data_IF_774193468450
#
_entry.id   IF_774193468450
#
_cell.length_a   1.000
_cell.length_b   1.000
_cell.length_c   1.000
_cell.angle_alpha   90.00
_cell.angle_beta   90.00
_cell.angle_gamma   90.00
#
_symmetry.space_group_name_H-M   'P 1'
#
loop_
_entity.id
_entity.type
_entity.pdbx_description
1 polymer ?
#
# COMPACT_ATOMS: atom_id res chain seq x y z
N UNK A 1 -3.89 7.70 15.85
CA UNK A 1 -3.69 8.43 14.67
C UNK A 1 -3.51 7.07 13.65
N UNK A 2 -2.09 6.59 13.58
CA UNK A 2 -2.03 5.60 12.35
C UNK A 2 -3.23 4.44 12.36
N UNK A 3 -4.02 3.69 13.02
CA UNK A 3 -4.97 3.07 13.16
C UNK A 3 -6.13 4.21 12.56
N UNK A 4 -6.42 5.46 12.77
CA UNK A 4 -7.47 5.94 12.22
C UNK A 4 -7.66 6.64 10.42
N UNK A 5 -5.73 6.59 10.09
CA UNK A 5 -5.33 6.70 8.72
C UNK A 5 -5.79 5.27 8.07
N UNK A 6 -4.83 3.84 9.08
CA UNK A 6 -5.51 2.78 8.13
C UNK A 6 -7.43 2.23 7.95
N UNK A 7 -7.91 3.07 8.66
CA UNK A 7 -9.63 3.05 8.61
C UNK A 7 -9.98 3.63 7.96
N UNK A 8 -9.57 4.90 7.36
CA UNK A 8 -10.01 6.18 6.61
C UNK A 8 -9.29 5.34 4.96
N UNK A 9 -8.02 5.19 5.42
CA UNK A 9 -7.66 4.43 3.94
C UNK A 9 -8.59 2.81 3.15
N UNK A 10 -9.19 2.24 4.27
CA UNK A 10 -9.95 1.27 3.60
C UNK A 10 -11.40 1.68 3.49
N UNK A 11 -12.19 2.35 4.27
CA UNK A 11 -13.48 3.23 3.42
C UNK A 11 -13.27 3.54 2.28
N UNK A 12 -12.13 4.34 2.04
CA UNK A 12 -12.28 4.63 0.52
C UNK A 12 -11.85 3.88 -0.68
N UNK A 13 -10.89 2.49 0.05
CA UNK A 13 -10.87 1.55 -0.85
C UNK A 13 -11.82 0.95 -1.18
N UNK A 14 -12.69 0.62 -0.40
CA UNK A 14 -13.84 -0.13 -0.39
C UNK A 14 -15.03 0.96 -1.27
N UNK A 15 -14.83 1.92 -1.28
CA UNK A 15 -16.23 2.89 -1.94
C UNK A 15 -15.56 2.64 -3.27
N UNK A 16 -13.92 3.12 -3.28
CA UNK A 16 -13.85 2.86 -5.05
C UNK A 16 -13.80 1.84 -5.71
N UNK A 17 -13.68 0.27 -4.94
CA UNK A 17 -14.10 -0.56 -5.52
C UNK A 17 -15.51 -1.22 -5.92
N UNK A 18 -16.87 -0.72 -4.84
CA UNK A 18 -18.30 -0.55 -4.80
C UNK A 18 -18.57 -2.11 -5.05
N UNK A 19 -18.26 -3.36 -4.55
CA UNK A 19 -18.41 -4.78 -4.63
C UNK A 19 -18.64 -5.31 -6.29
N UNK A 20 -17.21 -4.31 -6.80
CA UNK A 20 -16.79 -4.83 -8.05
C UNK A 20 -17.35 -3.79 -9.17
N UNK A 21 -18.67 -3.05 -8.86
CA UNK A 21 -18.63 -1.85 -9.78
C UNK A 21 -18.05 -0.50 -9.50
N UNK A 22 -16.83 -0.49 -9.38
CA UNK A 22 -15.36 0.03 -9.29
C UNK A 22 -16.18 1.32 -9.76
N UNK A 23 -15.78 2.87 -9.43
CA UNK A 23 -15.58 4.10 -9.64
C UNK A 23 -14.32 3.82 -11.03
N UNK A 24 -14.47 4.10 -11.98
CA UNK A 24 -13.40 4.02 -13.04
C UNK A 24 -12.87 5.30 -13.21
N UNK A 25 -13.67 6.38 -12.86
CA UNK A 25 -13.34 7.93 -13.15
C UNK A 25 -12.07 8.31 -12.41
N UNK A 26 -12.91 7.41 -11.11
CA UNK A 26 -11.91 7.85 -9.75
C UNK A 26 -10.25 7.17 -9.67
N UNK A 27 -10.52 5.82 -10.39
CA UNK A 27 -9.19 5.15 -9.58
C UNK A 27 -8.66 5.47 -11.52
N UNK A 28 -8.97 6.18 -12.47
CA UNK A 28 -8.16 6.43 -13.60
C UNK A 28 -7.56 7.96 -13.18
N UNK A 29 -8.56 8.71 -12.21
CA UNK A 29 -7.78 9.99 -11.82
C UNK A 29 -6.73 9.91 -10.93
N UNK A 30 -6.50 8.82 -9.79
CA UNK A 30 -5.57 8.28 -9.18
C UNK A 30 -4.45 7.74 -9.51
N UNK A 31 -4.40 7.40 -10.68
CA UNK A 31 -3.01 6.29 -11.34
C UNK A 31 -2.19 7.80 -12.20
N UNK A 32 -3.32 8.76 -12.65
CA UNK A 32 -2.74 10.10 -13.37
C UNK A 32 -2.46 11.06 -12.35
N UNK A 33 -2.48 11.30 -10.66
CA UNK A 33 -1.54 12.63 -10.31
C UNK A 33 -1.05 11.69 -9.12
N UNK A 34 -0.18 12.53 -8.89
CA UNK A 34 1.37 11.68 -8.07
C UNK A 34 0.67 12.23 -6.95
N UNK A 35 -0.09 13.34 -6.44
CA UNK A 35 -0.36 13.72 -5.03
C UNK A 35 -1.95 14.62 -5.35
N UNK A 36 -2.31 14.89 -3.61
CA UNK A 36 -3.78 14.68 -3.52
C UNK A 36 -4.22 16.74 -3.64
N UNK A 37 -3.15 17.19 -3.79
CA UNK A 37 -3.32 18.52 -3.98
C UNK A 37 -2.72 19.21 -5.65
N UNK A 38 -2.86 17.67 -6.28
CA UNK A 38 -2.61 18.01 -8.08
C UNK A 38 -4.32 18.33 -8.34
N UNK A 39 -3.62 18.78 -9.76
CA UNK A 39 -5.04 19.84 -10.62
C UNK A 39 -5.90 17.77 -10.85
N UNK A 40 -5.29 16.88 -11.27
CA UNK A 40 -5.73 15.63 -12.03
C UNK A 40 -6.62 14.80 -10.29
N UNK A 41 -6.34 15.37 -9.14
CA UNK A 41 -6.93 14.74 -8.20
C UNK A 41 -7.82 15.30 -7.94
N UNK A 42 -8.42 15.84 -8.23
CA UNK A 42 -9.97 16.77 -8.36
C UNK A 42 -11.10 16.03 -8.34
N UNK A 43 -11.30 15.01 -9.26
CA UNK A 43 -12.16 14.19 -9.59
C UNK A 43 -12.28 12.63 -8.62
N UNK A 44 -11.03 12.98 -7.77
CA UNK A 44 -10.99 11.82 -6.91
C UNK A 44 -11.38 12.56 -5.36
N UNK A 45 -11.17 14.07 -5.07
CA UNK A 45 -11.47 14.64 -3.99
C UNK A 45 -12.87 14.45 -3.41
N UNK A 46 -13.96 13.81 -4.02
CA UNK A 46 -15.52 14.00 -3.36
C UNK A 46 -15.40 12.30 -2.42
N UNK A 47 -14.93 11.66 -2.71
CA UNK A 47 -14.69 10.50 -2.62
C UNK A 47 -13.82 10.19 -1.45
N UNK A 48 -12.11 10.92 -1.38
CA UNK A 48 -11.57 11.24 -0.75
C UNK A 48 -11.86 12.05 0.74
N UNK A 49 -11.98 13.32 0.52
CA UNK A 49 -12.33 13.86 1.35
C UNK A 49 -13.42 13.99 2.54
N UNK A 50 -14.36 13.47 1.77
CA UNK A 50 -15.72 12.97 2.92
C UNK A 50 -15.31 11.70 3.48
N UNK A 51 -14.24 11.21 3.75
CA UNK A 51 -13.72 9.77 4.44
C UNK A 51 -12.72 10.37 5.49
N UNK A 52 -12.55 11.96 5.19
CA UNK A 52 -11.72 12.17 6.56
C UNK A 52 -12.27 12.58 7.32
N UNK A 53 -11.18 13.07 8.77
CA UNK A 53 -11.85 13.59 10.06
C UNK A 53 -11.43 15.03 9.42
N UNK A 54 -12.28 16.20 9.54
CA UNK A 54 -12.05 17.60 9.57
C UNK A 54 -10.84 17.95 9.99
N UNK A 55 -10.22 17.79 11.20
CA UNK A 55 -8.65 18.05 11.58
C UNK A 55 -7.75 17.80 10.66
N UNK A 56 -7.91 16.83 9.60
CA UNK A 56 -7.15 16.24 8.74
C UNK A 56 -6.62 16.99 7.66
N UNK A 57 -7.67 17.89 7.30
CA UNK A 57 -7.97 18.62 5.97
C UNK A 57 -6.86 19.85 5.76
N UNK A 58 -6.26 20.17 4.58
CA UNK A 58 -5.52 21.03 4.21
C UNK A 58 -6.22 22.71 4.72
N UNK A 59 -5.60 23.60 5.54
CA UNK A 59 -6.03 24.54 5.64
C UNK A 59 -5.43 25.64 5.05
N UNK A 60 -4.28 25.48 3.99
CA UNK A 60 -3.51 26.01 3.38
C UNK A 60 -3.29 25.55 1.74
N UNK A 61 -4.07 24.74 1.11
CA UNK A 61 -3.92 24.18 -0.04
C UNK A 61 -2.62 23.22 -0.31
N UNK A 62 -1.88 22.89 0.72
CA UNK A 62 -0.92 21.76 0.40
C UNK A 62 -1.38 20.19 1.34
N UNK A 63 -1.30 19.80 1.27
CA UNK A 63 -1.24 18.13 1.22
C UNK A 63 -0.85 18.06 2.73
N UNK A 64 -1.55 17.81 3.74
CA UNK A 64 -1.30 17.37 4.87
C UNK A 64 -0.66 16.35 5.21
N UNK A 65 -0.16 15.50 6.29
CA UNK A 65 0.87 14.10 6.27
C UNK A 65 -0.06 13.21 6.30
N UNK A 66 -1.70 13.55 6.93
CA UNK A 66 -1.94 12.55 6.79
C UNK A 66 -2.83 12.39 5.38
N UNK A 67 -3.41 13.08 4.36
CA UNK A 67 -3.69 13.30 3.34
C UNK A 67 -2.76 12.71 2.32
N UNK A 68 -1.47 13.21 2.19
CA UNK A 68 -0.44 11.95 1.71
C UNK A 68 -0.68 11.14 1.67
N UNK A 69 -0.68 10.64 3.23
CA UNK A 69 -0.15 9.36 3.60
C UNK A 69 -1.75 8.49 2.85
N UNK A 70 -2.66 8.46 3.43
CA UNK A 70 -3.59 7.65 2.43
C UNK A 70 -3.84 8.35 0.85
N UNK A 71 -3.27 9.35 0.37
CA UNK A 71 -3.59 9.39 -1.00
C UNK A 71 -2.43 8.44 -1.79
N UNK A 72 -1.08 8.51 -1.29
CA UNK A 72 0.40 7.46 -1.96
C UNK A 72 -0.38 6.22 -1.67
N UNK A 73 -1.33 5.42 -0.59
CA UNK A 73 -1.04 3.86 -0.50
C UNK A 73 -2.80 3.29 -1.41
N UNK A 74 -3.76 4.81 -1.64
CA UNK A 74 -4.74 4.35 -2.16
C UNK A 74 -4.73 4.44 -4.15
N UNK A 75 -3.48 5.48 -4.39
CA UNK A 75 -2.97 5.40 -5.65
C UNK A 75 -2.22 4.10 -5.63
N UNK A 76 -1.45 3.34 -4.62
CA UNK A 76 -0.85 2.07 -4.88
C UNK A 76 -2.31 1.06 -4.94
N UNK A 77 -3.13 1.04 -4.71
CA UNK A 77 -3.85 0.42 -5.30
C UNK A 77 -4.63 0.44 -6.23
N UNK A 78 -4.65 1.51 -6.81
CA UNK A 78 -5.72 1.76 -8.22
C UNK A 78 -4.66 1.47 -8.93
N UNK A 79 -3.55 1.79 -8.69
CA UNK A 79 -2.42 0.99 -9.80
C UNK A 79 -2.37 -0.39 -10.03
N UNK A 80 -2.80 -1.20 -9.19
CA UNK A 80 -2.51 -2.86 -8.89
C UNK A 80 -4.16 -2.89 -9.50
N UNK A 81 -5.25 -2.62 -9.04
CA UNK A 81 -6.36 -2.59 -9.21
C UNK A 81 -6.59 -2.56 -10.95
N UNK A 82 -6.15 -1.99 -11.65
CA UNK A 82 -5.99 -1.85 -12.70
C UNK A 82 -5.57 -3.03 -13.96
N UNK A 83 -4.61 -4.22 -13.09
CA UNK A 83 -4.62 -4.76 -13.80
C UNK A 83 -5.61 -6.70 -13.26
N UNK A 84 -6.65 -6.32 -12.77
CA UNK A 84 -7.12 -7.28 -12.26
C UNK A 84 -8.56 -6.88 -12.25
N UNK A 85 -9.77 -8.03 -12.38
CA UNK A 85 -10.93 -7.83 -12.24
C UNK A 85 -11.18 -7.57 -10.55
N UNK A 86 -10.47 -8.43 -10.03
CA UNK A 86 -10.77 -9.17 -8.89
C UNK A 86 -10.46 -7.86 -7.62
N UNK A 87 -10.86 -7.56 -6.58
CA UNK A 87 -10.36 -6.53 -5.67
C UNK A 87 -9.27 -7.20 -5.46
N UNK A 88 -8.24 -6.29 -5.10
CA UNK A 88 -6.76 -6.24 -4.87
C UNK A 88 -6.68 -5.82 -3.55
N UNK A 89 -7.41 -5.52 -2.92
CA UNK A 89 -7.31 -5.11 -1.23
C UNK A 89 -7.47 -6.02 -0.10
N UNK A 90 -7.13 -6.09 0.23
CA UNK A 90 -7.26 -7.11 1.55
C UNK A 90 -6.79 -6.56 2.55
N UNK A 91 -7.30 -7.04 4.18
CA UNK A 91 -6.39 -6.95 5.46
C UNK A 91 -5.78 -7.65 6.02
N UNK A 92 -4.64 -7.55 6.32
CA UNK A 92 -3.90 -8.99 6.93
C UNK A 92 -4.36 -8.45 8.36
N UNK A 93 -4.66 -10.21 8.76
CA UNK A 93 -5.04 -10.84 10.21
C UNK A 93 -4.06 -11.50 10.57
N UNK A 94 -3.38 -10.92 11.76
CA UNK A 94 -2.57 -11.46 12.67
C UNK A 94 -3.09 -12.66 13.36
N UNK A 95 -4.32 -12.61 13.60
CA UNK A 95 -4.77 -13.58 14.57
C UNK A 95 -5.83 -14.90 14.26
N UNK A 96 -6.17 -14.89 12.98
CA UNK A 96 -7.02 -15.71 12.32
C UNK A 96 -6.27 -16.76 12.58
N UNK A 97 -5.94 -18.33 12.45
CA UNK A 97 -5.21 -19.38 12.04
C UNK A 97 -5.64 -19.91 10.75
N UNK A 98 -6.82 -19.22 10.13
CA UNK A 98 -7.51 -19.46 9.21
C UNK A 98 -6.95 -18.53 7.91
N UNK A 99 -5.56 -17.96 8.42
CA UNK A 99 -5.23 -16.61 7.28
C UNK A 99 -4.62 -17.07 6.07
N UNK A 100 -4.37 -18.82 6.58
CA UNK A 100 -3.88 -19.53 5.02
C UNK A 100 -5.08 -19.40 3.67
N UNK A 101 -6.73 -19.17 4.49
CA UNK A 101 -7.16 -18.89 2.98
C UNK A 101 -7.06 -17.12 2.71
N UNK A 102 -6.97 -16.61 3.59
CA UNK A 102 -7.03 -15.14 2.73
C UNK A 102 -5.49 -14.84 1.97
N UNK A 103 -5.63 -14.78 0.77
CA UNK A 103 -4.33 -13.92 -0.31
C UNK A 103 -3.75 -12.77 0.45
N UNK A 104 -4.24 -12.15 1.31
CA UNK A 104 -4.28 -10.94 1.86
C UNK A 104 -2.92 -10.53 2.57
N UNK A 105 -1.90 -9.83 2.23
CA UNK A 105 -0.42 -9.81 3.06
C UNK A 105 -0.12 -8.25 3.33
N UNK A 106 0.69 -8.01 3.77
CA UNK A 106 1.95 -6.43 4.17
C UNK A 106 2.24 -6.62 2.62
N UNK A 107 2.65 -5.20 2.32
CA UNK A 107 3.41 -5.27 0.75
C UNK A 107 4.55 -5.64 0.85
N UNK A 108 5.73 -5.73 1.73
CA UNK A 108 6.89 -6.03 1.92
C UNK A 108 6.64 -7.79 2.23
N UNK A 109 5.56 -8.21 2.90
CA UNK A 109 5.59 -9.72 2.85
C UNK A 109 5.18 -10.55 1.32
N UNK A 110 4.14 -9.38 1.04
CA UNK A 110 4.24 -10.22 -0.50
C UNK A 110 5.10 -9.93 -1.43
N UNK A 111 6.35 -9.16 -1.72
CA UNK A 111 7.53 -8.72 -1.75
C UNK A 111 8.49 -10.55 -1.66
N UNK A 112 8.63 -10.58 -0.67
CA UNK A 112 9.18 -11.78 -0.15
C UNK A 112 8.53 -13.26 -0.66
N UNK A 113 7.47 -13.30 -0.55
CA UNK A 113 6.54 -14.53 -1.55
C UNK A 113 6.56 -14.84 -2.73
N UNK A 114 7.05 -13.19 -3.34
CA UNK A 114 7.67 -13.63 -4.94
C UNK A 114 9.24 -13.50 -5.06
N UNK A 115 9.25 -13.51 -3.92
CA UNK A 115 11.09 -13.47 -3.94
C UNK A 115 11.41 -15.40 -3.14
N UNK A 116 10.31 -15.88 -2.94
CA UNK A 116 10.40 -17.42 -2.97
C UNK A 116 10.26 -17.89 -4.18
N UNK A 117 9.64 -17.84 -5.59
CA UNK A 117 8.76 -18.07 -6.49
C UNK A 117 9.63 -18.04 -7.90
N UNK A 118 11.32 -17.65 -8.16
CA UNK A 118 12.23 -17.16 -9.21
C UNK A 118 13.21 -17.27 -8.80
N UNK A 119 13.74 -17.83 -9.94
CA UNK A 119 15.73 -18.25 -10.05
C UNK A 119 16.51 -16.39 -9.75
N UNK A 120 15.74 -15.91 -9.82
CA UNK A 120 16.85 -14.60 -9.42
C UNK A 120 16.20 -13.44 -8.91
N UNK A 121 16.48 -13.42 -7.40
CA UNK A 121 16.02 -12.93 -6.81
C UNK A 121 16.89 -11.56 -6.06
N UNK A 122 18.36 -11.08 -6.75
CA UNK A 122 19.43 -9.96 -6.47
C UNK A 122 18.34 -8.73 -7.06
N UNK A 123 17.52 -8.72 -8.11
CA UNK A 123 17.38 -7.37 -8.22
C UNK A 123 16.47 -7.29 -7.49
N UNK A 124 15.53 -7.66 -6.74
CA UNK A 124 14.11 -7.51 -6.28
C UNK A 124 15.51 -7.01 -4.66
N UNK A 125 16.29 -7.67 -4.18
CA UNK A 125 16.76 -7.50 -2.87
C UNK A 125 17.18 -5.81 -3.06
N UNK A 126 18.61 -5.67 -4.20
CA UNK A 126 19.08 -4.53 -4.79
C UNK A 126 18.03 -3.18 -4.62
N UNK A 127 16.56 -3.37 -5.12
CA UNK A 127 15.50 -2.48 -5.07
C UNK A 127 15.10 -2.49 -3.15
N UNK A 128 14.26 -3.25 -2.93
CA UNK A 128 14.27 -2.91 -1.68
C UNK A 128 15.61 -2.60 -0.50
N UNK A 129 16.58 -2.96 -0.97
CA UNK A 129 17.66 -2.12 0.11
C UNK A 129 18.01 -0.86 -0.26
N UNK A 130 17.74 -0.23 -1.62
CA UNK A 130 17.92 1.22 -1.89
C UNK A 130 16.86 1.83 -1.10
N UNK A 131 15.23 1.30 -1.27
CA UNK A 131 14.40 2.28 -0.38
C UNK A 131 14.62 1.94 0.93
N UNK A 132 14.76 0.65 1.86
CA UNK A 132 15.30 0.98 3.28
C UNK A 132 16.22 1.79 3.47
N UNK A 133 17.22 2.34 2.91
CA UNK A 133 18.10 3.03 3.16
C UNK A 133 17.71 5.01 2.67
N UNK A 134 16.52 5.19 1.77
CA UNK A 134 15.99 6.25 1.72
C UNK A 134 14.93 7.37 2.68
N UNK A 135 15.44 8.08 2.76
CA UNK A 135 14.93 8.92 3.91
C UNK A 135 14.11 10.65 3.73
N UNK A 136 13.87 10.88 2.08
CA UNK A 136 13.23 11.16 1.57
C UNK A 136 11.47 10.52 1.27
N UNK A 137 11.14 11.14 1.76
CA UNK A 137 9.44 10.63 2.05
C UNK A 137 8.71 10.52 0.03
N UNK A 138 8.67 11.53 -0.74
CA UNK A 138 8.73 11.69 -2.04
C UNK A 138 9.07 10.14 -2.91
N UNK A 139 10.63 10.49 -2.81
CA UNK A 139 11.40 9.57 -2.98
C UNK A 139 10.77 7.73 -2.59
N UNK A 140 10.62 7.55 -1.53
CA UNK A 140 9.74 6.33 -0.74
C UNK A 140 8.47 5.87 -1.51
N UNK A 141 8.01 7.09 -1.78
CA UNK A 141 6.50 7.08 -2.19
C UNK A 141 6.85 6.11 -3.54
N UNK A 142 8.01 7.41 -4.37
CA UNK A 142 8.31 7.02 -5.84
C UNK A 142 8.76 5.45 -5.77
N UNK A 143 9.66 4.98 -4.76
CA UNK A 143 10.37 3.65 -5.05
C UNK A 143 9.33 2.21 -4.71
N UNK A 144 8.10 2.88 -3.90
CA UNK A 144 6.91 1.72 -3.71
C UNK A 144 6.45 1.89 -4.54
N UNK A 145 5.74 2.64 -5.20
CA UNK A 145 4.83 2.61 -6.97
C UNK A 145 5.81 1.86 -7.88
N UNK A 146 7.36 1.99 -7.67
CA UNK A 146 7.76 0.98 -8.40
C UNK A 146 7.82 -0.78 -8.13
N UNK A 147 8.34 -0.89 -6.62
CA UNK A 147 8.00 -2.58 -5.98
C UNK A 147 6.44 -2.57 -6.65
N UNK A 148 5.08 -2.25 -6.23
CA UNK A 148 3.92 -2.71 -6.06
C UNK A 148 3.67 -2.81 -7.73
N UNK A 149 4.42 -2.18 -8.93
CA UNK A 149 4.58 -2.43 -10.44
C UNK A 149 4.51 -3.67 -10.60
N UNK A 150 5.63 -4.47 -9.91
CA UNK A 150 6.34 -5.60 -10.37
C UNK A 150 5.69 -6.79 -9.50
N UNK A 151 4.79 -6.43 -8.50
CA UNK A 151 3.69 -7.52 -7.87
C UNK A 151 2.49 -7.34 -9.00
N UNK A 152 1.96 -6.63 -9.51
CA UNK A 152 0.70 -6.45 -10.28
C UNK A 152 1.04 -7.27 -11.48
N UNK A 153 2.45 -6.94 -12.05
CA UNK A 153 2.86 -7.72 -13.54
C UNK A 153 3.31 -9.04 -13.68
N UNK A 154 2.96 -9.76 -12.09
CA UNK A 154 2.91 -11.00 -11.83
C UNK A 154 1.73 -11.72 -11.25
N UNK A 155 0.84 -10.79 -11.59
CA UNK A 155 -0.76 -11.09 -11.65
C UNK A 155 -1.38 -12.71 -10.66
N UNK A 156 -0.11 -12.75 -9.79
CA UNK A 156 -0.76 -14.18 -8.44
C UNK A 156 -1.94 -14.12 -7.77
N UNK A 157 -2.66 -12.81 -8.01
CA UNK A 157 -3.83 -12.78 -7.59
C UNK A 157 -3.71 -12.48 -5.75
N UNK A 158 -2.59 -11.93 -5.63
CA UNK A 158 -2.34 -11.70 -3.79
C UNK A 158 -3.13 -9.56 -3.73
N UNK A 159 -3.92 -10.11 -2.99
CA UNK A 159 -4.06 -8.76 -2.00
C UNK A 159 -3.35 -8.62 -1.22
N UNK A 160 -3.34 -7.12 -0.95
CA UNK A 160 -2.48 -6.31 -0.31
C UNK A 160 -3.26 -5.00 0.54
N UNK A 161 -2.47 -5.07 1.68
CA UNK A 161 -3.01 -4.28 2.68
C UNK A 161 -2.76 -3.06 2.60
N UNK A 162 -2.90 -2.15 2.04
CA UNK A 162 -2.96 -0.68 1.62
C UNK A 162 -3.43 0.23 2.57
N UNK A 163 -4.41 -0.29 3.43
CA UNK A 163 -4.18 0.65 5.00
C UNK A 163 -3.64 0.66 5.89
N UNK A 164 -3.01 -0.76 5.64
CA UNK A 164 -1.04 -0.74 6.55
C UNK A 164 -0.27 0.41 6.21
N UNK A 165 -0.33 0.09 4.88
CA UNK A 165 1.04 1.16 4.27
C UNK A 165 0.65 2.31 4.40
N UNK A 166 -0.77 2.77 4.16
CA UNK A 166 -1.07 4.39 4.68
C UNK A 166 -0.82 4.66 6.08
N UNK A 167 -1.39 4.12 7.09
CA UNK A 167 -0.39 4.03 8.78
C UNK A 167 1.27 4.29 8.73
N UNK A 168 2.12 2.81 7.92
CA UNK A 168 3.39 3.25 8.04
C UNK A 168 3.71 4.57 7.13
N UNK A 169 3.23 4.78 5.74
CA UNK A 169 3.60 6.42 5.45
C UNK A 169 3.43 7.54 5.99
N UNK A 170 2.13 7.42 7.30
CA UNK A 170 1.81 8.38 7.92
C UNK A 170 3.08 8.57 9.13
N UNK A 171 3.30 7.48 9.47
CA UNK A 171 4.43 7.74 10.89
C UNK A 171 5.89 7.70 10.38
N UNK A 172 6.31 7.22 8.89
CA UNK A 172 7.55 8.02 8.51
C UNK A 172 7.91 9.14 8.23
N UNK A 173 6.34 9.92 8.51
CA UNK A 173 6.98 10.97 7.89
C UNK A 173 7.15 12.43 9.61
N UNK A 174 7.47 11.89 10.72
CA UNK A 174 7.61 11.98 11.61
C UNK A 174 8.82 12.60 12.55
N UNK A 175 9.94 12.21 11.37
CA UNK A 175 11.16 12.19 11.43
C UNK A 175 12.33 10.72 11.23
N UNK A 176 13.50 11.16 11.60
CA UNK A 176 14.21 9.55 11.66
C UNK A 176 14.04 8.67 12.11
N UNK A 177 13.69 8.92 13.29
CA UNK A 177 13.19 7.54 14.22
C UNK A 177 11.99 7.02 13.84
N UNK A 178 10.88 7.56 13.54
CA UNK A 178 10.30 6.82 12.88
C UNK A 178 10.10 6.57 11.87
N UNK A 179 10.60 6.66 11.26
CA UNK A 179 11.27 6.31 9.75
C UNK A 179 12.39 4.70 10.13
N UNK A 180 12.78 5.20 10.89
CA UNK A 180 13.18 3.78 11.08
C UNK A 180 12.63 2.60 11.68
N UNK A 181 11.68 3.11 12.75
CA UNK A 181 11.04 2.25 13.15
C UNK A 181 10.00 1.46 11.73
N UNK A 182 9.86 2.11 10.76
CA UNK A 182 8.93 1.49 9.57
C UNK A 182 10.03 1.15 8.75
N UNK A 183 10.83 1.28 8.73
CA UNK A 183 12.17 0.52 7.89
C UNK A 183 12.32 -0.55 8.33
N UNK A 184 12.68 -0.44 9.90
CA UNK A 184 12.61 -2.21 10.07
C UNK A 184 11.48 -3.28 10.15
N UNK A 185 10.61 -2.65 10.51
CA UNK A 185 9.34 -3.39 10.21
C UNK A 185 9.23 -4.00 8.62
N UNK A 186 9.55 -2.97 7.76
CA UNK A 186 9.70 -3.51 6.24
C UNK A 186 11.06 -4.41 6.03
N UNK A 187 11.86 -4.28 6.79
CA UNK A 187 13.13 -5.01 6.54
C UNK A 187 12.63 -6.64 7.46
N UNK A 188 12.26 -6.85 8.38
CA UNK A 188 11.47 -8.16 9.04
C UNK A 188 10.40 -8.47 8.33
N UNK A 189 9.12 -7.80 7.50
CA UNK A 189 8.97 -8.21 6.44
C UNK A 189 9.46 -9.21 4.97
N UNK A 190 10.43 -7.83 4.61
CA UNK A 190 10.80 -8.39 3.49
C UNK A 190 12.07 -9.69 3.41
N UNK A 191 12.68 -9.82 5.04
CA UNK A 191 14.08 -10.77 5.01
C UNK A 191 13.33 -11.87 5.99
N UNK A 192 12.40 -11.66 6.80
CA UNK A 192 12.18 -12.78 7.65
C UNK A 192 11.54 -13.68 6.89
N UNK A 193 12.14 -15.29 7.05
CA UNK A 193 11.87 -16.90 6.84
C UNK A 193 10.08 -16.79 6.59
N UNK A 194 9.05 -16.37 6.14
CA UNK A 194 7.99 -17.52 6.42
C UNK A 194 8.66 -18.85 6.13
N UNK A 195 8.15 -19.44 7.46
CA UNK A 195 8.33 -21.29 7.03
C UNK A 195 7.37 -21.36 5.97
N UNK A 196 7.22 -21.78 5.35
CA UNK A 196 6.48 -22.76 4.23
C UNK A 196 5.94 -23.76 5.32
N UNK A 197 4.56 -24.00 5.72
CA UNK A 197 3.76 -24.79 6.58
C UNK A 197 3.50 -26.00 5.43
N UNK A 198 4.82 -27.11 5.81
CA UNK A 198 4.89 -27.88 4.55
C UNK A 198 3.53 -28.86 4.84
N UNK A 199 3.08 -28.23 4.03
CA UNK A 199 1.85 -29.03 3.47
C UNK A 199 2.48 -30.38 2.55
N UNK A 200 3.00 -31.51 3.41
CA UNK A 200 3.14 -32.69 2.88
C UNK A 200 1.92 -33.26 3.53
N UNK A 201 0.75 -33.27 3.08
CA UNK A 201 -0.27 -34.55 2.61
C UNK A 201 0.43 -35.55 1.82
N UNK A 202 0.31 -36.63 2.70
CA UNK A 202 0.58 -37.60 2.00
C UNK A 202 -0.72 -38.14 1.39
#
# INVERSE_FOLDING_TARGET
MAFEIEKATERIIRQLYNNGDTDKASLSALRSAATIDGYRAQKVWPVFLSNLDEQWLSKNGKATREEAAIFAAVRMYALHQQASDSCVFGRRNYSDKKDEETNSRELFEALNWLKQGTDSHEALDRRVQALLGTNNYNAVIDQLVHLMQIIKSKKTGIQIDYARLAGDLYKFQFGYRQANEVRLRWGEQYYHAFKKSDTNQQ
#
